data_IF_039869347779
#
_entry.id   IF_039869347779
#
_cell.length_a   1.000
_cell.length_b   1.000
_cell.length_c   1.000
_cell.angle_alpha   90.00
_cell.angle_beta   90.00
_cell.angle_gamma   90.00
#
_symmetry.space_group_name_H-M   'P 1'
#
loop_
_entity.id
_entity.type
_entity.pdbx_description
1 polymer ?
#
# COMPACT_ATOMS: atom_id res chain seq x y z
N UNK A 1 7.01 -11.49 3.44
CA UNK A 1 5.76 -11.42 2.76
C UNK A 1 6.15 -11.11 0.87
N UNK A 2 5.84 -11.79 -0.36
CA UNK A 2 5.75 -11.54 -1.49
C UNK A 2 5.23 -9.97 -2.08
N UNK A 3 6.05 -9.29 -2.84
CA UNK A 3 5.60 -8.40 -3.54
C UNK A 3 3.79 -8.81 -3.83
N UNK A 4 3.55 -9.49 -5.00
CA UNK A 4 2.50 -10.11 -4.69
C UNK A 4 1.50 -10.27 -4.11
N UNK A 5 1.54 -10.83 -2.95
CA UNK A 5 0.93 -11.22 -1.95
C UNK A 5 0.36 -9.32 -0.69
N UNK A 6 1.41 -8.95 -0.87
CA UNK A 6 1.36 -7.20 -0.51
C UNK A 6 0.44 -6.78 -2.06
N UNK A 7 0.26 -6.95 -2.95
CA UNK A 7 -0.71 -6.41 -3.92
C UNK A 7 -1.98 -6.92 -3.86
N UNK A 8 -2.00 -8.00 -3.48
CA UNK A 8 -3.36 -8.73 -3.62
C UNK A 8 -3.88 -8.17 -2.13
N UNK A 9 -3.23 -8.12 -1.01
CA UNK A 9 -3.70 -7.69 -0.09
C UNK A 9 -4.40 -6.26 0.08
N UNK A 10 -3.30 -5.37 -0.13
CA UNK A 10 -3.53 -4.05 -0.64
C UNK A 10 -5.05 -3.47 -1.49
N UNK A 11 -5.08 -4.41 -2.13
CA UNK A 11 -6.51 -4.29 -3.38
C UNK A 11 -7.49 -4.56 -2.53
N UNK A 12 -7.27 -5.68 -2.01
CA UNK A 12 -8.75 -5.92 -1.09
C UNK A 12 -8.81 -5.16 -0.01
N UNK A 13 -8.12 -4.68 0.54
CA UNK A 13 -7.83 -3.19 1.57
C UNK A 13 -8.81 -2.06 1.03
N UNK A 14 -7.78 -1.60 -0.33
CA UNK A 14 -8.42 -0.73 -1.00
C UNK A 14 -9.82 -0.45 -1.45
N UNK A 15 -10.26 -1.90 -1.98
CA UNK A 15 -11.97 -2.04 -2.12
C UNK A 15 -13.01 -2.32 -0.84
N UNK A 16 -12.38 -2.75 0.12
CA UNK A 16 -13.08 -2.74 1.30
C UNK A 16 -13.25 -1.69 1.95
N UNK A 17 -12.08 -1.04 2.39
CA UNK A 17 -11.97 0.38 3.06
C UNK A 17 -12.30 1.58 1.83
N UNK A 18 -12.65 1.36 0.53
CA UNK A 18 -12.84 2.55 0.06
C UNK A 18 -11.40 3.64 0.26
N UNK A 19 -10.75 3.25 -0.09
CA UNK A 19 -9.48 4.12 0.77
C UNK A 19 -8.44 3.87 -0.13
N UNK A 20 -7.45 4.95 -0.70
CA UNK A 20 -6.43 4.42 -1.25
C UNK A 20 -5.15 3.99 -0.33
N UNK A 21 -4.78 2.63 -0.89
CA UNK A 21 -3.50 1.83 -0.38
C UNK A 21 -2.14 2.02 -0.94
N UNK A 22 -1.11 2.22 0.23
CA UNK A 22 -0.09 2.44 -0.32
C UNK A 22 0.71 1.17 -0.32
N UNK A 23 1.64 0.67 -0.53
CA UNK A 23 2.57 -0.57 -0.32
C UNK A 23 3.63 0.11 -0.39
N UNK A 24 4.88 -0.20 0.87
CA UNK A 24 6.08 0.76 0.94
C UNK A 24 6.98 -0.16 1.93
N UNK A 25 8.34 -0.10 1.59
CA UNK A 25 8.98 -0.68 2.08
C UNK A 25 9.48 -0.32 3.65
N UNK A 26 9.41 -0.72 4.57
CA UNK A 26 10.05 -0.34 5.70
C UNK A 26 11.28 -0.54 5.81
N UNK A 27 11.92 -0.18 7.02
CA UNK A 27 13.59 -0.02 7.27
C UNK A 27 14.02 -0.61 7.30
N UNK A 28 13.44 -2.22 8.04
CA UNK A 28 14.06 -3.79 7.90
C UNK A 28 14.13 -4.79 6.29
N UNK A 29 13.73 -3.68 5.29
CA UNK A 29 13.45 -4.13 4.22
C UNK A 29 11.98 -5.03 3.83
N UNK A 30 11.06 -5.08 4.93
CA UNK A 30 9.93 -5.60 4.48
C UNK A 30 9.01 -5.14 3.87
N UNK A 31 7.93 -5.30 3.15
CA UNK A 31 6.64 -4.58 2.90
C UNK A 31 5.94 -4.59 3.57
N UNK A 32 4.96 -3.62 3.79
CA UNK A 32 4.30 -3.24 4.43
C UNK A 32 3.26 -2.51 3.75
N UNK A 33 1.71 -2.51 4.43
CA UNK A 33 0.50 -2.30 3.52
C UNK A 33 -0.37 -1.52 4.59
N UNK A 34 -0.67 -0.15 4.34
CA UNK A 34 -1.27 1.07 4.85
C UNK A 34 -2.03 2.05 4.02
N UNK A 35 -3.07 2.62 4.96
CA UNK A 35 -3.80 3.85 3.66
C UNK A 35 -3.27 4.55 3.26
N UNK A 36 -2.97 5.25 2.14
CA UNK A 36 -2.58 6.54 2.12
C UNK A 36 -2.97 7.87 2.78
N UNK A 37 -3.68 8.16 3.18
CA UNK A 37 -4.22 8.86 4.38
C UNK A 37 -3.50 9.06 5.69
N UNK A 38 -3.16 7.82 6.23
CA UNK A 38 -2.18 7.36 7.63
C UNK A 38 -1.13 7.08 7.26
N UNK A 39 -0.04 6.83 5.86
CA UNK A 39 1.28 7.06 5.75
C UNK A 39 1.72 8.68 6.14
N UNK A 40 2.79 8.89 7.19
CA UNK A 40 3.34 9.82 7.18
C UNK A 40 5.29 10.06 6.71
N UNK A 41 4.94 8.70 5.94
CA UNK A 41 6.36 8.37 5.82
C UNK A 41 6.89 8.98 4.15
N UNK A 42 7.81 8.95 4.11
CA UNK A 42 9.00 9.18 2.68
C UNK A 42 8.20 8.56 1.74
N UNK A 43 7.99 9.48 0.18
CA UNK A 43 7.44 8.57 -0.69
C UNK A 43 8.07 7.98 -1.24
N UNK A 44 9.81 7.98 -1.08
CA UNK A 44 10.25 7.14 -1.34
C UNK A 44 10.24 6.21 -1.60
N UNK A 45 10.33 5.61 -0.14
CA UNK A 45 9.70 3.87 0.46
C UNK A 45 8.47 3.47 -0.47
N UNK A 46 7.46 4.09 -1.10
CA UNK A 46 6.49 3.77 -1.16
C UNK A 46 7.02 2.82 -2.59
N UNK A 47 6.82 1.59 -2.73
CA UNK A 47 6.91 0.81 -3.48
C UNK A 47 5.35 0.79 -4.68
N UNK A 48 4.44 0.97 -4.41
CA UNK A 48 3.30 1.12 -4.89
C UNK A 48 1.66 1.45 -4.70
N UNK A 49 1.31 2.16 -5.24
CA UNK A 49 0.20 2.64 -4.72
C UNK A 49 -1.46 2.26 -5.28
N UNK A 50 -2.30 2.21 -4.72
CA UNK A 50 -3.50 1.47 -5.32
C UNK A 50 -4.73 2.51 -4.62
N UNK A 51 -5.37 2.88 -5.37
CA UNK A 51 -6.49 4.18 -5.68
C UNK A 51 -7.43 3.38 -5.92
N UNK A 52 -8.25 2.99 -4.86
CA UNK A 52 -10.26 2.47 -5.96
C UNK A 52 -10.97 3.45 -6.23
N UNK A 53 -10.42 4.92 -6.43
CA UNK A 53 -11.28 5.76 -7.05
C UNK A 53 -10.63 6.17 -8.35
N UNK A 54 -9.30 5.70 -8.58
CA UNK A 54 -8.73 5.75 -10.06
C UNK A 54 -9.67 4.99 -11.01
N UNK A 55 -10.03 6.05 -11.92
CA UNK A 55 -10.68 5.23 -13.55
C UNK A 55 -10.14 4.40 -14.29
#
# INVERSE_FOLDING_TARGET
>A
MSLNDAHAYAFSLATTLMAAIVIFQAGDGTLSVMPASEYDGDASEIVHEIDPFAP
#
